data_IF_669818130630
#
_entry.id   IF_669818130630
#
_cell.length_a   1.000
_cell.length_b   1.000
_cell.length_c   1.000
_cell.angle_alpha   90.00
_cell.angle_beta   90.00
_cell.angle_gamma   90.00
#
_symmetry.space_group_name_H-M   'P 1'
#
loop_
_entity.id
_entity.type
_entity.pdbx_description
1 polymer ?
#
# COMPACT_ATOMS: atom_id res chain seq x y z
N UNK A 1 12.85 -6.09 -7.98
CA UNK A 1 11.88 -5.15 -8.08
C UNK A 1 11.55 -3.98 -9.10
N UNK A 2 11.12 -4.11 -10.62
CA UNK A 2 11.16 -2.38 -11.11
C UNK A 2 10.75 -1.34 -10.65
N UNK A 3 9.99 -1.39 -9.48
CA UNK A 3 9.68 -0.30 -8.79
C UNK A 3 10.33 0.26 -7.72
N UNK A 4 10.71 -0.56 -6.75
CA UNK A 4 12.07 -0.59 -6.16
C UNK A 4 13.54 -0.09 -6.71
N UNK A 5 13.99 -0.35 -7.82
CA UNK A 5 14.63 0.30 -8.68
C UNK A 5 14.14 1.61 -9.25
N UNK A 6 13.29 2.31 -9.33
CA UNK A 6 12.56 3.76 -10.02
C UNK A 6 12.86 4.88 -8.73
N UNK A 7 12.84 3.98 -7.65
CA UNK A 7 12.88 5.01 -6.19
C UNK A 7 14.13 4.96 -5.94
N UNK A 8 14.82 4.27 -5.89
CA UNK A 8 16.90 4.16 -5.97
C UNK A 8 16.76 5.59 -6.70
N UNK A 9 16.83 4.62 -8.04
CA UNK A 9 17.37 5.46 -9.31
C UNK A 9 16.92 7.00 -9.54
N UNK A 10 15.61 7.19 -8.67
CA UNK A 10 14.87 8.67 -8.50
C UNK A 10 14.89 8.96 -10.06
N UNK A 11 13.57 7.84 -10.34
CA UNK A 11 13.22 8.01 -12.22
C UNK A 11 11.75 8.13 -12.28
N UNK A 12 10.92 8.87 -12.91
CA UNK A 12 9.27 8.72 -13.01
C UNK A 12 9.42 7.56 -13.53
N UNK A 13 8.16 7.11 -13.46
CA UNK A 13 7.53 5.81 -13.65
C UNK A 13 5.86 5.72 -14.80
N UNK A 14 5.94 5.73 -15.86
CA UNK A 14 4.62 5.13 -16.49
C UNK A 14 4.25 4.26 -15.66
N UNK A 15 2.87 4.19 -14.50
CA UNK A 15 2.05 3.00 -14.14
C UNK A 15 1.30 2.48 -14.60
N UNK A 16 0.90 1.67 -15.23
CA UNK A 16 -0.55 0.73 -15.09
C UNK A 16 -0.96 0.17 -14.29
N UNK A 17 -2.34 1.05 -13.83
CA UNK A 17 -3.27 0.62 -12.48
C UNK A 17 -4.32 -0.25 -12.72
N UNK A 18 -4.64 -0.95 -11.94
CA UNK A 18 -6.39 -1.39 -12.11
C UNK A 18 -6.93 -1.05 -10.53
N UNK A 19 -7.93 0.20 -10.64
CA UNK A 19 -8.55 0.40 -9.48
C UNK A 19 -9.27 -0.63 -8.72
N UNK A 20 -9.75 -0.16 -7.21
CA UNK A 20 -10.97 -0.86 -6.68
C UNK A 20 -11.55 -1.41 -7.69
N UNK A 21 -12.47 -0.43 -8.11
CA UNK A 21 -13.54 -0.70 -9.17
C UNK A 21 -13.24 -1.52 -10.62
N UNK A 22 -12.30 -1.82 -10.93
CA UNK A 22 -12.29 -2.71 -11.59
C UNK A 22 -11.00 -1.61 -13.28
N UNK A 23 -11.63 -0.75 -13.14
CA UNK A 23 -10.90 0.78 -13.66
C UNK A 23 -9.44 0.67 -14.46
N UNK A 24 -8.95 0.08 -15.48
CA UNK A 24 -7.59 0.48 -15.60
C UNK A 24 -7.67 2.28 -15.62
N UNK A 25 -5.86 2.42 -15.50
CA UNK A 25 -5.43 3.94 -15.95
C UNK A 25 -4.10 3.56 -16.31
N UNK A 26 -3.52 4.32 -16.89
CA UNK A 26 -1.91 4.78 -16.79
C UNK A 26 -1.76 5.86 -16.55
N UNK A 27 -0.22 6.22 -16.03
CA UNK A 27 0.01 7.46 -15.13
C UNK A 27 1.47 7.52 -15.18
N UNK A 28 1.94 8.52 -15.60
CA UNK A 28 3.36 9.33 -14.95
C UNK A 28 3.57 9.15 -13.23
N UNK A 29 4.38 8.83 -12.70
CA UNK A 29 4.28 9.24 -10.97
C UNK A 29 5.70 9.43 -10.68
N UNK A 30 6.03 9.58 -9.72
CA UNK A 30 7.34 10.68 -9.22
C UNK A 30 7.64 9.31 -8.08
N UNK A 31 7.95 8.18 -8.24
CA UNK A 31 8.02 6.94 -6.70
C UNK A 31 8.82 7.58 -5.97
N UNK A 32 8.07 7.71 -4.28
CA UNK A 32 9.25 8.31 -3.37
C UNK A 32 9.66 7.39 -2.60
N UNK A 33 8.62 6.48 -2.24
CA UNK A 33 9.35 4.95 -1.09
C UNK A 33 8.16 3.76 -1.53
N UNK A 34 8.45 2.57 -1.37
CA UNK A 34 7.96 1.49 -0.93
C UNK A 34 7.54 0.90 0.49
N UNK A 35 6.52 0.87 1.29
CA UNK A 35 6.62 0.51 2.24
C UNK A 35 5.12 -0.81 2.45
N UNK A 36 5.39 -1.15 3.79
CA UNK A 36 4.46 -2.47 3.87
C UNK A 36 3.13 -2.15 4.68
N UNK A 37 1.60 -2.27 4.54
CA UNK A 37 0.43 -2.61 5.90
C UNK A 37 0.26 -4.13 5.58
N UNK A 38 0.77 -5.14 6.99
CA UNK A 38 0.41 -5.77 6.50
C UNK A 38 0.96 -7.31 5.90
N UNK A 39 0.29 -7.93 4.96
CA UNK A 39 0.75 -8.94 3.84
C UNK A 39 0.60 -8.06 2.93
N UNK A 40 0.47 -6.34 2.54
CA UNK A 40 0.06 -6.01 1.64
C UNK A 40 1.22 -4.75 1.20
N UNK A 41 2.02 -4.55 -0.08
CA UNK A 41 3.04 -3.15 -0.07
C UNK A 41 2.54 -2.57 -0.95
N UNK A 42 3.01 -1.36 -0.69
CA UNK A 42 2.25 -0.05 -1.47
C UNK A 42 3.61 1.02 -2.19
N UNK A 43 2.95 1.46 -2.83
CA UNK A 43 4.33 2.73 -3.72
C UNK A 43 3.46 3.85 -2.98
N UNK A 44 4.35 4.53 -2.17
CA UNK A 44 3.99 6.55 -2.14
C UNK A 44 4.67 6.89 -3.19
N UNK A 45 4.08 7.70 -3.59
CA UNK A 45 4.42 8.53 -5.10
C UNK A 45 3.41 10.13 -5.59
N UNK A 46 4.29 10.72 -5.94
CA UNK A 46 3.46 12.39 -6.64
C UNK A 46 3.19 11.85 -7.82
N UNK A 47 2.02 12.44 -7.94
CA UNK A 47 1.94 12.57 -9.28
C UNK A 47 1.12 14.37 -9.67
N UNK A 48 0.58 14.22 -10.74
CA UNK A 48 -0.27 15.49 -11.12
C UNK A 48 -1.04 16.07 -10.01
N UNK A 49 -1.79 15.29 -9.70
CA UNK A 49 -2.64 15.48 -8.65
C UNK A 49 -2.57 15.88 -7.09
N UNK A 50 -0.83 15.64 -7.03
CA UNK A 50 -0.32 15.49 -5.50
C UNK A 50 -0.22 14.23 -5.05
N UNK A 51 0.49 13.75 -4.29
CA UNK A 51 0.33 12.53 -3.07
C UNK A 51 -0.36 11.31 -3.69
N UNK A 52 0.05 10.52 -3.75
CA UNK A 52 -0.75 9.53 -3.94
C UNK A 52 -0.23 8.26 -3.45
N UNK A 53 -1.08 7.39 -3.25
CA UNK A 53 -0.49 5.63 -2.32
C UNK A 53 -0.51 4.47 -3.84
N UNK A 54 -0.14 3.94 -3.51
CA UNK A 54 -0.75 2.69 -4.89
C UNK A 54 -0.40 1.15 -4.18
N UNK A 55 -1.64 0.60 -4.45
CA UNK A 55 -0.71 -1.32 -4.24
C UNK A 55 -0.34 -1.68 -4.93
N UNK A 56 0.48 -2.44 -4.52
CA UNK A 56 1.72 -3.05 -5.65
C UNK A 56 1.02 -4.02 -6.52
N UNK A 57 0.47 -5.02 -6.02
CA UNK A 57 -0.90 -6.33 -6.73
C UNK A 57 -1.68 -5.18 -7.11
N UNK A 58 -2.00 -4.51 -7.61
CA UNK A 58 -2.96 -3.70 -8.57
C UNK A 58 -2.27 -2.79 -9.67
N UNK A 59 -1.14 -3.59 -9.91
CA UNK A 59 -0.09 -2.26 -10.74
C UNK A 59 0.06 -3.44 -11.88
N UNK A 60 -0.42 -2.97 -13.13
CA UNK A 60 -0.51 -4.03 -14.08
C UNK A 60 0.67 -4.09 -15.21
N UNK A 61 1.52 -2.69 -15.36
CA UNK A 61 2.37 -2.34 -15.68
C UNK A 61 3.43 -1.45 -15.45
N UNK A 62 4.74 -1.70 -15.81
CA UNK A 62 5.75 -0.45 -14.73
C UNK A 62 6.95 -0.50 -16.26
N UNK A 63 6.91 1.01 -16.84
CA UNK A 63 7.87 1.77 -17.22
C UNK A 63 8.20 2.35 -16.78
N UNK A 64 9.81 2.47 -16.80
CA UNK A 64 10.87 3.53 -15.87
C UNK A 64 11.13 4.27 -17.25
N UNK A 65 10.83 5.65 -16.98
CA UNK A 65 11.47 6.56 -17.94
C UNK A 65 13.05 7.09 -17.59
N UNK A 66 13.44 7.87 -18.37
CA UNK A 66 15.27 8.38 -18.41
C UNK A 66 14.85 10.05 -17.77
N UNK A 67 13.76 10.64 -17.16
CA UNK A 67 12.53 11.54 -16.62
C UNK A 67 13.13 11.20 -15.40
N UNK A 68 13.84 12.54 -14.51
CA UNK A 68 13.72 12.49 -12.65
C UNK A 68 12.68 12.72 -12.08
N UNK A 69 12.21 12.06 -10.71
CA UNK A 69 11.31 12.17 -10.58
C UNK A 69 11.53 13.17 -9.59
N UNK A 70 10.27 14.17 -8.77
CA UNK A 70 10.27 15.16 -8.49
C UNK A 70 10.49 14.89 -6.66
N UNK A 71 10.78 14.77 -5.70
CA UNK A 71 10.77 14.44 -4.34
C UNK A 71 10.75 16.03 -3.68
N UNK A 72 9.77 15.99 -2.75
CA UNK A 72 9.12 17.08 -1.53
C UNK A 72 10.44 17.47 -0.95
N UNK A 73 11.07 18.72 -0.92
CA UNK A 73 12.05 19.00 -0.05
C UNK A 73 11.41 18.62 1.65
N UNK A 74 12.18 18.30 2.36
CA UNK A 74 12.08 17.22 3.60
C UNK A 74 11.23 16.12 3.46
N UNK A 75 10.80 15.33 2.42
CA UNK A 75 9.88 14.51 2.49
C UNK A 75 10.74 13.59 3.76
N UNK A 76 9.71 12.53 4.29
CA UNK A 76 10.34 11.59 5.13
C UNK A 76 9.20 10.56 4.34
N UNK A 77 9.71 9.49 4.38
CA UNK A 77 8.62 8.61 4.23
C UNK A 77 8.31 7.44 5.31
N UNK A 78 8.82 7.22 6.59
CA UNK A 78 7.93 7.09 7.86
C UNK A 78 6.95 7.69 8.26
N UNK A 79 7.18 9.23 8.45
CA UNK A 79 6.12 9.90 8.74
C UNK A 79 4.82 9.94 7.98
N UNK A 80 5.12 10.34 6.63
CA UNK A 80 4.23 10.30 5.54
C UNK A 80 3.32 8.88 5.24
N UNK A 81 3.87 8.00 5.69
CA UNK A 81 3.31 6.74 5.41
C UNK A 81 3.07 6.03 6.86
N UNK A 82 3.19 6.70 7.76
CA UNK A 82 2.19 6.52 9.32
C UNK A 82 0.77 6.89 9.24
N UNK A 83 0.57 8.79 8.45
CA UNK A 83 -0.25 10.17 8.26
C UNK A 83 -1.30 8.45 7.25
N UNK A 84 -0.68 8.18 6.32
CA UNK A 84 -1.37 7.49 5.23
C UNK A 84 -1.77 5.73 5.72
N UNK A 85 -1.13 5.15 6.42
CA UNK A 85 -1.65 3.98 7.27
C UNK A 85 -2.86 3.90 7.78
N UNK A 86 -2.82 4.99 8.66
CA UNK A 86 -3.93 5.05 9.45
C UNK A 86 -5.28 5.54 8.93
N UNK A 87 -4.59 6.29 7.96
CA UNK A 87 -5.77 7.14 6.66
C UNK A 87 -6.51 5.58 6.19
N UNK A 88 -5.85 4.92 5.51
CA UNK A 88 -6.21 3.46 5.22
C UNK A 88 -6.74 2.41 5.97
N UNK A 89 -6.52 2.49 7.16
CA UNK A 89 -7.61 1.64 8.42
C UNK A 89 -8.79 2.48 9.25
N UNK A 90 -9.07 4.00 8.57
CA UNK A 90 -10.28 4.35 9.00
C UNK A 90 -11.13 3.98 7.65
N UNK A 91 -10.14 4.29 6.20
CA UNK A 91 -11.02 3.86 5.05
C UNK A 91 -11.50 2.43 4.99
N UNK A 92 -10.89 1.50 5.70
CA UNK A 92 -11.34 0.32 5.40
C UNK A 92 -13.04 -0.11 6.47
N UNK A 93 -14.15 -0.71 5.70
CA UNK A 93 -15.28 -1.34 6.28
C UNK A 93 -14.24 -2.48 7.60
N UNK A 94 -14.56 -2.49 8.59
CA UNK A 94 -13.60 -3.80 9.35
C UNK A 94 -14.57 -4.47 9.05
N UNK A 95 -13.86 -6.14 8.18
CA UNK A 95 -14.82 -7.23 7.96
C UNK A 95 -15.20 -7.85 9.66
N UNK A 96 -15.92 -7.71 9.84
CA UNK A 96 -16.21 -8.74 11.15
C UNK A 96 -16.73 -9.93 10.66
N UNK A 97 -16.02 -10.87 10.70
CA UNK A 97 -15.76 -12.59 10.27
C UNK A 97 -16.72 -13.50 11.75
N UNK A 98 -17.24 -14.07 11.69
CA UNK A 98 -17.93 -14.63 12.53
C UNK A 98 -17.75 -16.13 12.52
N UNK A 99 -16.86 -17.19 12.75
CA UNK A 99 -16.61 -18.23 12.65
C UNK A 99 -16.61 -18.90 13.59
N UNK A 100 -17.08 -20.59 13.67
CA UNK A 100 -16.89 -21.68 14.75
C UNK A 100 -15.46 -21.84 14.90
N UNK A 101 -14.88 -21.93 15.64
CA UNK A 101 -13.43 -22.75 16.00
C UNK A 101 -12.95 -23.66 16.55
N UNK A 102 -12.13 -25.18 16.44
CA UNK A 102 -12.40 -25.52 17.80
C UNK A 102 -11.88 -25.30 18.83
N UNK A 103 -12.21 -25.45 19.98
CA UNK A 103 -11.77 -24.70 21.10
C UNK A 103 -10.16 -24.64 21.24
N UNK A 104 -9.40 -26.03 21.23
CA UNK A 104 -7.88 -26.35 21.16
C UNK A 104 -7.23 -25.23 20.69
N UNK A 105 -7.83 -24.93 19.18
CA UNK A 105 -6.81 -23.74 18.19
C UNK A 105 -7.31 -22.31 18.96
N UNK A 106 -7.86 -21.87 19.73
CA UNK A 106 -7.91 -20.46 20.20
C UNK A 106 -6.43 -19.70 20.44
N UNK A 107 -5.87 -20.56 21.09
CA UNK A 107 -4.45 -20.21 21.27
C UNK A 107 -3.85 -19.97 20.25
N UNK A 108 -3.71 -20.60 19.29
CA UNK A 108 -3.30 -20.34 17.38
C UNK A 108 -4.07 -18.99 16.89
N UNK A 109 -4.78 -18.90 17.26
CA UNK A 109 -6.06 -17.86 16.58
C UNK A 109 -5.77 -16.67 17.01
N UNK A 110 -5.49 -16.77 18.66
CA UNK A 110 -4.98 -15.17 19.72
C UNK A 110 -3.91 -14.72 19.19
N UNK A 111 -2.87 -15.84 19.06
CA UNK A 111 -1.25 -15.64 18.33
C UNK A 111 -1.47 -14.53 16.86
N UNK A 112 -1.97 -15.49 16.15
CA UNK A 112 -2.50 -14.71 14.50
C UNK A 112 -2.92 -13.60 14.83
N UNK A 113 -4.24 -13.33 15.28
CA UNK A 113 -5.13 -12.71 15.22
C UNK A 113 -5.22 -11.45 15.83
N UNK A 114 -4.47 -11.58 17.36
CA UNK A 114 -4.04 -10.54 18.32
C UNK A 114 -5.19 -9.67 18.54
N UNK A 115 -5.51 -8.58 19.17
CA UNK A 115 -6.46 -7.97 19.26
C UNK A 115 -8.06 -7.59 18.22
N UNK A 116 -7.36 -8.51 17.31
CA UNK A 116 -8.27 -8.36 15.87
C UNK A 116 -9.12 -9.76 16.65
N UNK A 117 -9.09 -10.24 17.55
CA UNK A 117 -9.96 -11.83 17.76
C UNK A 117 -11.10 -11.18 19.40
N UNK A 118 -11.92 -11.72 19.16
CA UNK A 118 -13.23 -12.02 19.81
C UNK A 118 -13.70 -13.21 20.41
N UNK A 119 -13.78 -13.42 21.58
CA UNK A 119 -14.00 -14.94 21.64
C UNK A 119 -15.29 -14.66 22.94
N UNK A 120 -16.66 -15.51 22.52
CA UNK A 120 -17.91 -15.57 22.91
C UNK A 120 -18.62 -14.35 22.81
N UNK A 121 -18.83 -13.55 22.23
CA UNK A 121 -19.45 -12.36 21.84
C UNK A 121 -20.09 -11.77 22.51
#
# INVERSE_FOLDING_TARGET
DPLQQAVIDGVQVELGYVARDGRSSSRTVHPLGVVAKGPSWYLVAGTDRGQRTFRIDRVTDVARTDRPATRPDGFDLAEEWRAIAEAIDRGGTPIEVRAVADPERIEVLRWILGSRLDVGG
#
